data_IF_852129148106
#
_entry.id   IF_852129148106
#
_cell.length_a   1.000
_cell.length_b   1.000
_cell.length_c   1.000
_cell.angle_alpha   90.00
_cell.angle_beta   90.00
_cell.angle_gamma   90.00
#
_symmetry.space_group_name_H-M   'P 1'
#
loop_
_entity.id
_entity.type
_entity.pdbx_description
1 polymer ?
#
# COMPACT_ATOMS: atom_id res chain seq x y z
N UNK A 1 12.34 -15.79 -0.93
CA UNK A 1 11.61 -15.07 -0.74
C UNK A 1 11.53 -13.55 -1.46
N UNK A 2 10.47 -13.52 -2.63
CA UNK A 2 10.30 -12.37 -2.93
C UNK A 2 8.90 -11.66 -3.04
N UNK A 3 8.49 -10.88 -2.73
CA UNK A 3 7.01 -10.01 -2.98
C UNK A 3 7.41 -9.12 -4.28
N UNK A 4 6.31 -9.62 -5.38
CA UNK A 4 5.97 -8.75 -6.79
C UNK A 4 5.41 -8.03 -5.92
N UNK A 5 5.39 -6.03 -6.55
CA UNK A 5 4.00 -5.55 -6.39
C UNK A 5 4.03 -4.90 -8.08
N UNK A 6 3.16 -5.56 -8.34
CA UNK A 6 2.22 -5.30 -9.78
C UNK A 6 1.19 -4.24 -9.95
N UNK A 7 1.52 -3.20 -10.22
CA UNK A 7 0.73 -2.20 -10.71
C UNK A 7 -0.38 -2.47 -12.22
N UNK A 8 -1.57 -2.18 -11.39
CA UNK A 8 -2.51 -2.32 -12.60
C UNK A 8 -3.45 -1.30 -13.33
N UNK A 9 -2.80 -0.89 -14.50
CA UNK A 9 -3.31 0.40 -15.25
C UNK A 9 -4.40 -0.06 -15.79
N UNK A 10 -5.19 -1.24 -16.59
CA UNK A 10 -6.44 -1.65 -17.21
C UNK A 10 -6.66 -3.28 -16.42
N UNK A 11 -7.56 -2.98 -15.58
CA UNK A 11 -7.68 -4.44 -15.45
C UNK A 11 -8.51 -5.49 -16.03
N UNK A 12 -8.50 -5.96 -16.80
CA UNK A 12 -9.11 -7.04 -18.05
C UNK A 12 -9.42 -8.60 -17.52
N UNK A 13 -10.55 -9.21 -17.84
CA UNK A 13 -10.67 -10.81 -17.60
C UNK A 13 -9.50 -11.87 -18.34
N UNK A 14 -8.59 -12.68 -17.42
CA UNK A 14 -7.06 -13.41 -17.65
C UNK A 14 -5.68 -12.34 -17.31
N UNK A 15 -5.53 -11.09 -16.64
CA UNK A 15 -5.06 -10.76 -16.45
C UNK A 15 -4.04 -11.50 -15.56
N UNK A 16 -4.66 -11.66 -14.17
CA UNK A 16 -4.05 -12.78 -13.73
C UNK A 16 -3.35 -14.09 -14.05
N UNK A 17 -4.10 -14.83 -14.84
CA UNK A 17 -3.62 -16.01 -15.85
C UNK A 17 -1.94 -15.48 -16.75
N UNK A 18 -2.47 -14.46 -17.03
CA UNK A 18 -1.50 -14.03 -17.72
C UNK A 18 -0.19 -14.01 -16.91
N UNK A 19 -0.03 -13.35 -15.97
CA UNK A 19 1.22 -13.00 -14.69
C UNK A 19 1.51 -14.23 -14.09
N UNK A 20 0.47 -15.02 -13.80
CA UNK A 20 0.69 -16.42 -13.29
C UNK A 20 1.36 -17.63 -13.92
N UNK A 21 1.01 -16.94 -15.96
CA UNK A 21 1.74 -17.80 -16.66
C UNK A 21 3.31 -17.16 -16.83
N UNK A 22 3.92 -16.54 -16.37
CA UNK A 22 5.01 -15.76 -17.10
C UNK A 22 5.67 -16.31 -15.99
N UNK A 23 5.66 -15.91 -15.11
CA UNK A 23 6.30 -16.51 -13.73
C UNK A 23 6.37 -18.31 -13.38
N UNK A 24 5.78 -18.80 -13.79
CA UNK A 24 5.72 -20.60 -13.75
C UNK A 24 6.88 -20.79 -14.95
N UNK A 25 6.66 -19.58 -16.18
CA UNK A 25 7.41 -20.21 -17.01
C UNK A 25 8.77 -20.07 -16.97
N UNK A 26 9.01 -19.18 -15.47
CA UNK A 26 10.79 -19.42 -14.90
C UNK A 26 10.88 -20.42 -13.67
N UNK A 27 10.10 -21.07 -13.62
CA UNK A 27 9.85 -22.43 -12.75
C UNK A 27 10.12 -21.85 -11.07
N UNK A 28 9.37 -20.58 -11.24
CA UNK A 28 9.40 -20.23 -9.78
C UNK A 28 8.04 -20.40 -9.71
N UNK A 29 8.22 -20.83 -7.84
CA UNK A 29 6.86 -21.26 -7.43
C UNK A 29 5.83 -20.23 -6.80
N UNK A 30 4.66 -20.36 -6.69
CA UNK A 30 3.99 -18.97 -5.98
C UNK A 30 3.19 -19.26 -4.81
N UNK A 31 3.51 -18.67 -3.58
CA UNK A 31 3.38 -18.93 -2.05
C UNK A 31 1.93 -18.37 -2.33
N UNK A 32 2.01 -17.13 -2.73
CA UNK A 32 0.75 -16.38 -1.78
C UNK A 32 0.06 -15.47 -3.19
N UNK A 33 -1.27 -14.95 -3.07
CA UNK A 33 -1.44 -13.81 -4.55
C UNK A 33 -2.22 -13.05 -3.33
N UNK A 34 -2.42 -11.94 -2.92
CA UNK A 34 -3.52 -10.63 -2.73
C UNK A 34 -3.20 -9.35 -3.51
N UNK A 35 -4.48 -9.14 -3.73
CA UNK A 35 -4.45 -7.76 -4.44
C UNK A 35 -5.57 -7.48 -4.77
N UNK A 36 -5.84 -5.88 -5.18
CA UNK A 36 -7.51 -4.95 -5.55
C UNK A 36 -7.01 -5.02 -6.70
N UNK A 37 -8.14 -4.43 -8.23
CA UNK A 37 -7.98 -3.77 -9.22
C UNK A 37 -6.65 -3.18 -9.57
N UNK A 38 -6.32 -2.61 -8.47
CA UNK A 38 -4.94 -2.10 -8.93
C UNK A 38 -3.56 -2.05 -8.50
N UNK A 39 -3.58 -2.99 -7.85
CA UNK A 39 -2.32 -3.58 -7.11
C UNK A 39 -2.06 -4.80 -6.93
N UNK A 40 -1.45 -5.75 -7.18
CA UNK A 40 -1.54 -7.21 -7.29
C UNK A 40 -0.11 -7.32 -6.23
N UNK A 41 -0.13 -7.80 -5.24
CA UNK A 41 1.22 -8.49 -4.76
C UNK A 41 1.12 -9.97 -4.97
N UNK A 42 2.39 -10.34 -4.74
CA UNK A 42 2.79 -11.73 -5.29
C UNK A 42 3.71 -12.70 -4.55
N UNK A 43 3.58 -13.41 -3.99
CA UNK A 43 4.84 -14.22 -3.02
C UNK A 43 5.42 -15.22 -3.67
N UNK A 44 7.19 -14.93 -4.42
CA UNK A 44 7.32 -16.28 -5.26
C UNK A 44 8.41 -16.54 -4.21
N UNK A 45 8.60 -17.76 -4.62
CA UNK A 45 9.42 -18.70 -3.75
C UNK A 45 11.11 -18.98 -5.16
N UNK A 46 12.03 -18.31 -4.95
CA UNK A 46 12.70 -18.18 -5.80
C UNK A 46 13.54 -16.48 -6.27
N UNK A 47 15.13 -16.55 -6.85
CA UNK A 47 15.32 -15.46 -7.38
C UNK A 47 14.36 -15.00 -8.22
N UNK A 48 13.86 -13.40 -8.52
CA UNK A 48 13.19 -12.88 -9.46
C UNK A 48 14.57 -12.05 -10.33
N UNK A 49 14.70 -12.19 -11.32
CA UNK A 49 15.57 -11.81 -12.42
C UNK A 49 15.12 -10.75 -13.03
N UNK A 50 15.85 -10.00 -13.88
CA UNK A 50 15.47 -8.58 -14.10
C UNK A 50 14.72 -8.69 -15.70
N UNK A 51 14.70 -10.19 -16.09
CA UNK A 51 14.50 -10.30 -17.59
C UNK A 51 12.86 -10.94 -17.18
N UNK A 52 12.25 -11.47 -16.20
CA UNK A 52 10.95 -11.40 -15.44
C UNK A 52 10.36 -10.44 -15.10
N UNK A 53 11.12 -9.54 -14.98
CA UNK A 53 10.21 -8.17 -14.73
C UNK A 53 9.98 -7.27 -15.74
N UNK A 54 10.73 -7.41 -16.45
CA UNK A 54 10.75 -6.71 -18.28
C UNK A 54 9.35 -7.59 -18.88
N UNK A 55 9.30 -9.00 -18.93
CA UNK A 55 8.63 -9.60 -19.48
C UNK A 55 6.59 -9.25 -18.84
N UNK A 56 7.00 -9.21 -17.20
CA UNK A 56 5.69 -9.11 -16.86
C UNK A 56 5.41 -7.27 -17.19
N UNK A 57 6.13 -6.28 -17.18
CA UNK A 57 5.49 -5.14 -17.56
C UNK A 57 5.81 -5.25 -18.72
N UNK A 58 6.22 -6.04 -20.03
CA UNK A 58 4.74 -5.75 -21.11
C UNK A 58 3.67 -6.62 -21.12
N UNK A 59 2.84 -7.29 -20.41
CA UNK A 59 1.77 -7.10 -20.25
C UNK A 59 0.64 -6.21 -20.61
N UNK A 60 0.30 -6.57 -21.56
CA UNK A 60 -1.23 -5.54 -21.48
C UNK A 60 -2.06 -5.37 -20.45
N UNK A 61 -2.09 -4.39 -19.97
CA UNK A 61 -2.75 -3.91 -18.55
C UNK A 61 -2.24 -3.48 -17.27
N UNK A 62 -0.73 -3.93 -17.11
CA UNK A 62 0.60 -3.79 -16.59
C UNK A 62 1.05 -2.31 -16.46
N UNK A 63 0.92 -1.69 -15.31
CA UNK A 63 1.93 -0.24 -15.67
C UNK A 63 3.18 -0.74 -15.03
N UNK A 64 3.79 -0.85 -13.86
CA UNK A 64 4.90 -1.31 -13.42
C UNK A 64 5.23 -2.36 -12.62
N UNK A 65 6.18 -3.00 -12.68
CA UNK A 65 6.49 -4.54 -11.51
C UNK A 65 7.20 -3.86 -11.00
N UNK A 66 7.35 -4.04 -9.50
CA UNK A 66 8.17 -4.00 -8.31
C UNK A 66 9.02 -4.77 -7.84
N UNK A 67 10.01 -5.13 -7.23
CA UNK A 67 10.14 -6.52 -6.30
C UNK A 67 10.02 -5.73 -4.65
N UNK A 68 10.00 -6.38 -3.61
CA UNK A 68 9.95 -6.18 -2.78
C UNK A 68 10.69 -7.82 -2.10
N UNK A 69 12.49 -7.34 -1.40
CA UNK A 69 13.06 -8.67 -0.87
C UNK A 69 12.71 -8.82 0.81
N UNK A 70 12.20 -7.61 1.71
CA UNK A 70 11.85 -7.99 2.74
C UNK A 70 10.41 -9.11 2.85
N UNK A 71 10.87 -9.97 4.01
CA UNK A 71 9.75 -10.71 4.22
C UNK A 71 8.68 -10.30 5.30
N UNK A 72 7.39 -10.29 4.57
CA UNK A 72 6.60 -10.11 5.62
C UNK A 72 5.31 -10.54 5.81
N UNK A 73 4.98 -11.01 6.33
CA UNK A 73 3.18 -12.12 6.69
C UNK A 73 1.91 -10.98 6.62
N UNK A 74 1.02 -11.26 6.10
CA UNK A 74 -0.36 -10.90 5.59
C UNK A 74 -1.23 -11.03 6.70
N UNK A 75 -1.77 -10.56 7.29
CA UNK A 75 -2.88 -10.04 8.23
C UNK A 75 -4.14 -10.18 7.48
N UNK A 76 -5.30 -10.74 7.29
CA UNK A 76 -6.29 -10.49 6.84
C UNK A 76 -7.61 -10.91 7.73
N UNK A 77 -8.73 -9.47 7.65
CA UNK A 77 -9.93 -9.22 8.20
C UNK A 77 -10.93 -9.52 7.29
N UNK A 78 -12.06 -9.74 7.26
CA UNK A 78 -13.22 -9.38 6.59
C UNK A 78 -13.67 -7.84 7.04
N UNK A 79 -13.39 -6.83 5.87
CA UNK A 79 -13.27 -5.36 6.47
C UNK A 79 -14.77 -4.71 7.00
N UNK A 80 -15.61 -5.14 6.81
CA UNK A 80 -17.04 -4.89 7.32
C UNK A 80 -17.32 -5.30 8.78
N UNK A 81 -16.76 -6.43 8.93
CA UNK A 81 -16.54 -7.23 9.69
C UNK A 81 -15.54 -6.34 11.41
N UNK A 82 -14.92 -5.93 10.57
CA UNK A 82 -14.00 -5.90 11.74
C UNK A 82 -13.80 -3.73 12.07
N UNK A 83 -14.70 -3.07 10.73
CA UNK A 83 -14.85 -2.03 11.02
C UNK A 83 -15.74 -1.44 11.83
N UNK A 84 -16.69 -2.68 12.11
CA UNK A 84 -17.95 -2.82 13.19
C UNK A 84 -17.23 -3.19 14.74
N UNK A 85 -16.81 -3.87 14.62
CA UNK A 85 -16.18 -4.31 16.04
C UNK A 85 -15.40 -3.59 16.36
N UNK A 86 -14.28 -2.36 15.60
CA UNK A 86 -13.88 -0.93 15.96
C UNK A 86 -14.55 -0.23 16.85
N UNK A 87 -15.48 0.00 15.79
CA UNK A 87 -16.59 1.17 15.76
C UNK A 87 -17.42 1.01 17.42
N UNK A 88 -17.51 -0.22 17.32
CA UNK A 88 -17.99 -0.77 18.81
C UNK A 88 -17.38 -0.69 19.77
N UNK A 89 -16.02 -0.74 19.67
CA UNK A 89 -15.58 -0.89 21.19
C UNK A 89 -14.94 0.86 20.96
N UNK A 90 -14.86 1.57 20.10
CA UNK A 90 -13.60 2.83 20.24
C UNK A 90 -14.88 4.01 20.68
N UNK A 91 -15.93 3.79 19.72
CA UNK A 91 -17.00 5.39 19.69
C UNK A 91 -17.41 5.23 21.60
N UNK A 92 -17.32 3.83 22.00
CA UNK A 92 -17.42 3.96 23.74
C UNK A 92 -15.92 4.49 24.63
N UNK A 93 -15.11 4.93 23.78
CA UNK A 93 -13.95 5.26 25.16
C UNK A 93 -12.78 6.77 24.34
N UNK A 94 -12.79 6.64 22.99
CA UNK A 94 -11.61 7.55 22.55
C UNK A 94 -11.62 7.41 21.20
N UNK A 95 -12.17 8.56 19.85
CA UNK A 95 -12.20 8.12 19.27
C UNK A 95 -10.59 8.72 18.51
N UNK A 96 -9.84 9.10 19.73
CA UNK A 96 -8.58 9.60 19.17
C UNK A 96 -7.76 8.42 18.70
N UNK A 97 -8.03 7.17 19.45
CA UNK A 97 -7.48 5.90 19.28
C UNK A 97 -6.99 5.68 18.32
N UNK A 98 -7.97 5.61 17.13
CA UNK A 98 -8.20 5.23 15.81
C UNK A 98 -7.07 5.90 15.01
N UNK A 99 -7.01 7.22 15.12
CA UNK A 99 -5.49 7.76 14.17
C UNK A 99 -3.98 7.38 14.86
N UNK A 100 -3.65 7.55 16.45
CA UNK A 100 -2.87 6.88 17.12
C UNK A 100 -2.68 5.01 16.82
N UNK A 101 -3.48 4.30 16.02
CA UNK A 101 -3.22 2.79 15.84
C UNK A 101 -2.74 3.13 14.32
N UNK A 102 -3.33 4.06 13.72
CA UNK A 102 -2.96 3.78 12.31
C UNK A 102 -1.50 4.75 12.10
N UNK A 103 -1.35 5.61 13.11
CA UNK A 103 -0.09 6.28 13.61
C UNK A 103 1.37 5.17 13.21
N UNK A 104 0.85 4.04 14.48
CA UNK A 104 1.93 3.46 15.06
C UNK A 104 2.08 2.44 13.70
N UNK A 105 1.20 2.03 13.21
CA UNK A 105 0.86 0.97 11.77
C UNK A 105 1.93 1.80 10.91
N UNK A 106 2.03 2.76 10.77
CA UNK A 106 2.27 3.53 9.85
C UNK A 106 3.94 3.83 10.16
N UNK A 107 4.34 4.01 10.81
CA UNK A 107 5.82 3.75 11.10
C UNK A 107 6.16 2.61 11.20
N UNK A 108 5.81 2.00 12.04
CA UNK A 108 6.43 0.23 11.97
C UNK A 108 6.66 0.15 10.11
N UNK A 109 5.68 -0.16 9.51
CA UNK A 109 5.54 -0.37 8.35
C UNK A 109 6.74 0.36 7.15
N UNK A 110 6.80 1.79 7.28
CA UNK A 110 7.88 2.78 6.70
C UNK A 110 9.33 2.53 7.36
N UNK A 111 9.50 2.02 9.02
CA UNK A 111 10.57 1.30 9.23
C UNK A 111 10.77 -0.05 8.33
N UNK A 112 10.14 -1.33 8.20
CA UNK A 112 10.33 -1.98 8.07
C UNK A 112 10.48 -2.32 6.56
N UNK A 113 9.92 -1.54 5.55
CA UNK A 113 10.76 -1.65 4.32
C UNK A 113 12.18 -0.56 4.06
N UNK A 114 12.38 0.70 4.66
CA UNK A 114 13.78 1.45 5.16
C UNK A 114 14.34 0.89 5.16
N UNK A 115 14.67 -0.65 6.10
CA UNK A 115 15.71 -1.97 7.02
C UNK A 115 15.89 -2.21 4.87
N UNK A 116 15.51 -2.35 4.07
CA UNK A 116 16.43 -2.58 2.56
C UNK A 116 15.90 -1.42 1.30
N UNK A 117 14.86 -0.68 1.70
CA UNK A 117 15.09 0.35 0.70
C UNK A 117 15.75 1.59 0.80
N UNK A 118 16.48 2.24 0.97
CA UNK A 118 17.34 3.31 1.72
C UNK A 118 16.28 4.53 0.94
N UNK A 119 15.95 4.76 -0.14
CA UNK A 119 15.56 5.87 -0.55
C UNK A 119 14.11 5.88 0.35
N UNK A 120 13.86 7.07 0.74
CA UNK A 120 12.51 7.70 1.21
C UNK A 120 11.45 7.12 0.18
N UNK A 121 11.21 7.53 -0.80
CA UNK A 121 10.13 8.04 -1.94
C UNK A 121 10.17 6.80 -2.67
N UNK A 122 11.32 5.89 -2.86
CA UNK A 122 11.07 4.67 -3.01
C UNK A 122 10.20 3.70 -1.73
N UNK A 123 10.33 3.62 -1.02
CA UNK A 123 10.09 2.76 0.41
C UNK A 123 8.29 3.54 0.75
N UNK A 124 8.25 4.72 0.40
CA UNK A 124 7.18 5.49 0.49
C UNK A 124 6.36 4.96 -0.63
N UNK A 125 6.39 4.80 -1.85
CA UNK A 125 5.86 4.24 -2.86
C UNK A 125 5.52 3.13 -2.69
N UNK A 126 6.83 2.04 -2.42
CA UNK A 126 6.44 0.79 -2.06
C UNK A 126 5.29 0.75 -0.88
N UNK A 127 5.45 1.12 0.09
CA UNK A 127 4.59 1.22 1.51
C UNK A 127 3.16 1.12 0.64
N UNK A 128 2.89 2.22 0.12
CA UNK A 128 1.15 3.00 -0.52
C UNK A 128 0.83 2.03 -1.38
N UNK A 129 1.56 1.49 -2.08
CA UNK A 129 1.29 0.39 -3.58
C UNK A 129 0.75 -1.37 -2.13
N UNK A 130 1.29 -1.60 -1.67
CA UNK A 130 1.15 -2.74 -0.45
C UNK A 130 -0.20 -2.28 0.35
N UNK A 131 -0.44 -0.74 0.61
CA UNK A 131 -1.18 -0.93 1.24
C UNK A 131 -2.92 -0.71 0.40
N UNK A 132 -2.48 -0.27 -0.99
CA UNK A 132 -3.46 -0.56 -2.04
C UNK A 132 -3.98 -2.10 -2.60
N UNK A 133 -2.64 -2.87 -2.20
CA UNK A 133 -3.00 -3.94 -2.44
C UNK A 133 -4.07 -5.30 -1.38
N UNK A 134 -3.47 -4.40 -0.45
CA UNK A 134 -4.27 -4.94 1.09
C UNK A 134 -5.60 -4.20 0.92
N UNK A 135 -5.82 -3.13 -0.10
CA UNK A 135 -7.79 -2.91 0.15
C UNK A 135 -7.62 -1.77 1.26
N UNK A 136 -6.65 -1.37 1.64
CA UNK A 136 -6.69 -0.55 3.27
C UNK A 136 -6.98 1.16 2.33
N UNK A 137 -6.44 1.27 1.22
CA UNK A 137 -6.44 2.39 0.80
C UNK A 137 -6.33 2.48 -1.16
N UNK A 138 -7.03 3.27 -1.61
CA UNK A 138 -6.66 2.82 -3.33
C UNK A 138 -5.50 4.46 -3.67
N UNK A 139 -4.40 4.03 -4.05
CA UNK A 139 -3.29 5.37 -4.50
C UNK A 139 -3.76 6.16 -5.82
N UNK A 140 -3.79 6.64 -5.97
CA UNK A 140 -3.95 7.69 -7.30
C UNK A 140 -2.73 8.42 -7.55
N UNK A 141 -2.18 8.85 -6.73
CA UNK A 141 -0.76 9.27 -6.99
C UNK A 141 -0.17 10.25 -5.71
N UNK A 142 1.31 10.70 -6.32
CA UNK A 142 1.99 11.27 -5.40
C UNK A 142 3.02 12.38 -5.49
N UNK A 143 2.68 13.63 -4.99
CA UNK A 143 3.49 14.83 -5.88
C UNK A 143 4.46 15.53 -4.86
N UNK A 144 5.50 15.54 -5.48
CA UNK A 144 6.55 16.04 -4.63
C UNK A 144 7.07 17.52 -4.52
N UNK A 145 6.58 18.44 -4.01
CA UNK A 145 7.20 19.91 -3.87
C UNK A 145 8.24 20.03 -2.59
N UNK A 146 9.01 21.36 -2.98
CA UNK A 146 10.01 21.45 -2.07
C UNK A 146 9.37 22.24 -0.77
N UNK A 147 8.67 22.27 -0.59
CA UNK A 147 8.01 22.42 1.02
C UNK A 147 7.01 21.73 1.41
N UNK A 148 6.53 20.77 0.60
CA UNK A 148 5.01 19.82 0.71
C UNK A 148 5.19 18.22 0.04
N UNK A 149 4.64 17.34 0.28
CA UNK A 149 4.20 16.18 -0.30
C UNK A 149 2.62 15.96 -0.21
N UNK A 150 2.17 15.93 -1.70
CA UNK A 150 0.69 15.93 -1.58
C UNK A 150 0.50 14.31 -2.48
N UNK A 151 -0.30 13.69 -1.14
CA UNK A 151 -0.41 12.34 -1.52
C UNK A 151 -2.41 11.99 -1.92
N UNK A 152 -2.60 11.61 -2.76
CA UNK A 152 -3.91 11.63 -3.35
C UNK A 152 -4.42 10.29 -3.44
N UNK A 153 -6.06 10.25 -2.76
CA UNK A 153 -6.05 8.49 -2.49
C UNK A 153 -7.95 8.48 -2.89
N UNK A 154 -8.17 7.36 -2.68
CA UNK A 154 -9.75 6.93 -2.74
C UNK A 154 -9.69 5.95 -1.85
N UNK A 155 -10.97 5.36 -1.76
CA UNK A 155 -11.62 4.03 -0.94
C UNK A 155 -10.73 3.34 -0.63
N UNK A 156 -10.70 4.67 0.73
CA UNK A 156 -9.98 4.19 2.44
C UNK A 156 -10.77 3.52 2.85
N UNK A 157 -10.60 2.40 3.33
CA UNK A 157 -11.11 1.18 4.36
C UNK A 157 -11.85 1.95 5.43
N UNK A 158 -11.74 3.01 6.02
CA UNK A 158 -12.38 3.74 6.96
C UNK A 158 -13.43 4.75 6.71
N UNK A 159 -13.65 4.88 5.44
CA UNK A 159 -14.28 6.26 4.96
C UNK A 159 -15.44 6.52 5.55
N UNK A 160 -16.33 5.45 6.37
CA UNK A 160 -17.10 5.55 6.49
C UNK A 160 -17.46 6.47 8.27
N UNK A 161 -16.08 6.75 8.64
CA UNK A 161 -15.80 6.63 10.15
C UNK A 161 -14.46 7.97 10.14
N UNK A 162 -14.76 8.67 8.98
CA UNK A 162 -14.06 9.80 8.80
C UNK A 162 -12.50 9.71 8.18
N UNK A 163 -12.20 8.85 8.13
CA UNK A 163 -10.70 8.48 7.70
C UNK A 163 -9.62 8.61 8.69
N UNK A 164 -9.95 8.50 10.12
CA UNK A 164 -9.00 8.91 11.31
C UNK A 164 -7.55 7.60 11.42
N UNK A 165 -8.16 6.63 10.80
CA UNK A 165 -6.65 5.32 10.96
C UNK A 165 -5.71 5.68 9.50
N UNK A 166 -6.63 5.69 8.12
CA UNK A 166 -5.76 6.27 6.95
C UNK A 166 -4.64 7.15 7.35
N UNK A 167 -5.50 8.20 8.07
CA UNK A 167 -4.67 9.54 8.12
C UNK A 167 -3.29 9.87 9.14
N UNK A 168 -3.84 8.57 10.52
CA UNK A 168 -2.99 8.08 10.86
C UNK A 168 -1.38 7.37 10.48
N UNK A 169 -1.96 6.06 9.77
CA UNK A 169 -1.08 5.96 8.59
C UNK A 169 -0.26 6.64 8.09
N UNK A 170 -0.98 7.44 7.41
CA UNK A 170 -0.18 8.53 6.29
C UNK A 170 1.20 9.27 7.48
N UNK A 171 0.74 9.42 8.09
CA UNK A 171 1.19 10.72 9.26
C UNK A 171 2.48 9.76 9.43
N UNK A 172 2.16 8.66 9.96
CA UNK A 172 3.64 7.64 10.50
C UNK A 172 4.15 7.15 9.46
N UNK A 173 3.92 7.12 8.32
CA UNK A 173 5.29 7.20 7.14
C UNK A 173 5.86 7.55 6.94
N UNK A 174 5.89 9.40 7.17
CA UNK A 174 6.17 10.56 7.69
C UNK A 174 7.73 10.71 8.25
N UNK A 175 6.71 10.49 9.51
CA UNK A 175 7.21 10.57 11.15
C UNK A 175 8.15 9.83 11.50
N UNK A 176 8.60 8.51 10.23
CA UNK A 176 9.55 7.42 10.69
C UNK A 176 10.98 7.76 10.39
N UNK A 177 11.18 8.89 9.41
CA UNK A 177 12.49 9.13 9.10
C UNK A 177 13.09 10.07 9.70
N UNK A 178 12.39 10.83 10.60
CA UNK A 178 12.70 12.51 11.08
C UNK A 178 12.45 12.59 12.50
N UNK A 179 13.02 13.31 13.40
CA UNK A 179 12.79 14.02 14.01
C UNK A 179 11.78 15.00 14.65
N UNK A 180 11.27 15.24 13.03
CA UNK A 180 10.05 16.29 13.28
C UNK A 180 8.98 15.90 12.70
N UNK A 181 7.59 16.07 13.73
CA UNK A 181 6.61 15.80 13.01
C UNK A 181 6.36 16.60 12.02
N UNK A 182 5.51 15.75 11.11
CA UNK A 182 4.88 16.48 10.29
C UNK A 182 3.45 16.79 10.38
N UNK A 183 3.49 18.13 9.83
CA UNK A 183 1.99 18.64 9.85
C UNK A 183 1.00 17.49 8.68
N UNK A 184 -0.10 17.14 9.11
CA UNK A 184 -1.19 16.59 7.75
C UNK A 184 -2.02 17.53 7.82
N UNK A 185 -2.77 17.43 6.58
CA UNK A 185 -4.27 18.39 6.24
C UNK A 185 -4.46 17.48 5.26
N UNK A 186 -6.01 17.23 5.57
CA UNK A 186 -6.35 16.43 4.75
C UNK A 186 -7.67 17.17 4.02
N UNK A 187 -7.61 17.08 2.59
CA UNK A 187 -8.98 17.85 1.74
C UNK A 187 -9.62 16.64 1.13
N UNK A 188 -10.61 16.83 1.80
CA UNK A 188 -12.08 15.71 1.05
C UNK A 188 -11.73 16.76 -0.76
N UNK A 189 -11.87 16.42 -1.98
CA UNK A 189 -12.28 16.17 -3.15
C UNK A 189 -13.51 15.16 -3.70
N UNK A 190 -14.12 14.85 -4.48
CA UNK A 190 -15.34 14.80 -5.19
C UNK A 190 -14.75 13.16 -5.63
N UNK A 191 -13.57 13.20 -5.90
CA UNK A 191 -12.91 11.69 -6.46
C UNK A 191 -12.53 11.20 -5.44
N UNK A 192 -12.11 11.52 -4.14
CA UNK A 192 -11.26 11.13 -2.92
C UNK A 192 -10.77 12.04 -2.14
N UNK A 193 -9.59 12.04 -1.70
CA UNK A 193 -8.97 12.81 -0.60
C UNK A 193 -7.01 13.03 -0.98
N UNK A 194 -7.07 14.31 -0.48
CA UNK A 194 -5.45 14.73 -0.63
C UNK A 194 -5.18 14.86 0.65
N UNK A 195 -3.80 14.22 0.98
CA UNK A 195 -2.80 14.63 2.23
C UNK A 195 -1.70 15.25 1.59
N UNK A 196 -1.99 16.67 2.76
CA UNK A 196 -1.06 17.51 2.17
C UNK A 196 -0.04 17.77 3.27
N UNK A 197 1.07 16.98 3.46
CA UNK A 197 2.20 17.16 4.60
C UNK A 197 3.55 18.12 4.07
N UNK A 198 2.94 18.91 5.68
CA UNK A 198 3.86 19.93 5.47
C UNK A 198 5.29 19.55 6.93
#
# INVERSE_FOLDING_TARGET
>A
MVWLVIEIAKDRPGLLNDITHHVRLRNLNIRSVVGTRQVVLMEIEGEVDNELLRELSAIDGIDLVTTITQSFRLLGFVQEAFMNAILFYVMKRDPGLLEALGYEYGKELMRHYMMSIKDFRDALYTSLRVLTALGILTLKGVQFFTDRTIISIKEAFDEEIGIPITKGIIKGLFDSIGKARHGVNVVRKKSGYDFIIT
#
